data_IF_992345688276
#
_entry.id   IF_992345688276
#
_cell.length_a   1.000
_cell.length_b   1.000
_cell.length_c   1.000
_cell.angle_alpha   90.00
_cell.angle_beta   90.00
_cell.angle_gamma   90.00
#
_symmetry.space_group_name_H-M   'P 1'
#
loop_
_entity.id
_entity.type
_entity.pdbx_description
1 polymer ?
#
# COMPACT_ATOMS: atom_id res chain seq x y z
N UNK A 1 -9.15 13.98 -9.71
CA UNK A 1 -7.60 14.73 -9.76
C UNK A 1 -7.17 15.71 -10.90
N UNK A 2 -6.59 15.64 -12.17
CA UNK A 2 -6.57 16.30 -13.11
C UNK A 2 -7.18 17.79 -13.28
N UNK A 3 -8.41 17.59 -13.25
CA UNK A 3 -9.04 18.62 -13.21
C UNK A 3 -8.67 19.71 -12.41
N UNK A 4 -8.64 19.07 -11.25
CA UNK A 4 -8.79 20.25 -10.18
C UNK A 4 -7.18 20.58 -9.96
N UNK A 5 -6.47 20.20 -10.91
CA UNK A 5 -4.75 20.78 -10.53
C UNK A 5 -4.71 22.00 -11.61
N UNK A 6 -4.83 20.88 -12.53
CA UNK A 6 -5.26 22.01 -14.02
C UNK A 6 -6.23 23.36 -13.61
N UNK A 7 -6.64 23.07 -13.02
CA UNK A 7 -7.67 24.67 -12.47
C UNK A 7 -7.13 24.93 -11.44
N UNK A 8 -5.58 24.82 -11.07
CA UNK A 8 -4.82 25.06 -10.01
C UNK A 8 -5.27 25.07 -8.21
N UNK A 9 -5.96 23.77 -8.58
CA UNK A 9 -5.88 23.43 -7.09
C UNK A 9 -4.70 22.39 -6.17
N UNK A 10 -5.02 22.47 -5.15
CA UNK A 10 -4.20 21.60 -4.38
C UNK A 10 -5.33 20.38 -4.38
N UNK A 11 -4.76 19.15 -4.32
CA UNK A 11 -5.46 17.66 -4.47
C UNK A 11 -4.98 16.72 -2.94
N UNK A 12 -5.46 16.63 -2.11
CA UNK A 12 -5.81 15.23 -1.42
C UNK A 12 -6.36 14.07 -1.92
N UNK A 13 -6.19 13.06 -2.42
CA UNK A 13 -7.21 11.44 -2.50
C UNK A 13 -6.85 10.31 -1.55
N UNK A 14 -8.08 9.89 -0.98
CA UNK A 14 -7.70 8.37 -0.65
C UNK A 14 -6.80 7.70 -1.73
N UNK A 15 -6.12 6.68 -1.30
CA UNK A 15 -5.61 5.73 -1.65
C UNK A 15 -6.70 4.63 -2.41
N UNK A 16 -6.77 4.03 -3.74
CA UNK A 16 -4.67 4.25 -4.67
C UNK A 16 -5.34 5.60 -5.51
N UNK A 17 -4.41 6.33 -5.47
CA UNK A 17 -4.67 7.85 -6.63
C UNK A 17 -5.73 7.43 -7.98
N UNK A 18 -4.36 6.40 -7.98
CA UNK A 18 -4.60 5.33 -9.72
C UNK A 18 -4.90 4.15 -9.63
N UNK A 19 -5.19 3.99 -10.74
CA UNK A 19 -5.59 2.24 -11.16
C UNK A 19 -4.31 2.06 -12.43
N UNK A 20 -3.34 3.12 -12.92
CA UNK A 20 -2.13 2.89 -13.43
C UNK A 20 -1.02 4.04 -13.29
N UNK A 21 0.68 3.72 -13.23
CA UNK A 21 1.92 3.75 -13.04
C UNK A 21 1.99 5.65 -13.83
N UNK A 22 1.88 4.83 -15.02
CA UNK A 22 1.76 6.21 -15.84
C UNK A 22 1.09 7.30 -15.92
N UNK A 23 -0.50 6.97 -15.96
CA UNK A 23 -1.68 8.47 -15.14
C UNK A 23 -0.79 8.64 -13.63
N UNK A 24 -0.39 8.11 -12.90
CA UNK A 24 0.32 8.86 -11.35
C UNK A 24 0.81 9.53 -11.63
N UNK A 25 2.21 9.40 -12.19
CA UNK A 25 3.27 9.85 -12.88
C UNK A 25 2.83 11.36 -13.74
N UNK A 26 2.29 11.60 -14.67
CA UNK A 26 1.47 12.20 -15.20
C UNK A 26 0.73 13.62 -14.51
N UNK A 27 0.27 12.73 -12.89
CA UNK A 27 -0.19 13.88 -12.21
C UNK A 27 0.74 14.38 -11.49
N UNK A 28 1.68 13.43 -10.91
CA UNK A 28 2.29 14.05 -10.29
C UNK A 28 3.70 15.14 -10.76
N UNK A 29 3.88 14.82 -12.39
CA UNK A 29 4.30 16.06 -13.04
C UNK A 29 3.48 17.34 -13.40
N UNK A 30 2.16 17.48 -13.63
CA UNK A 30 1.03 18.24 -13.39
C UNK A 30 0.99 19.09 -12.43
N UNK A 31 0.94 18.52 -10.65
CA UNK A 31 0.78 19.19 -9.75
C UNK A 31 2.39 19.79 -9.28
N UNK A 32 3.75 19.18 -10.02
CA UNK A 32 4.79 20.05 -9.63
C UNK A 32 4.83 21.06 -10.89
N UNK A 33 4.50 20.64 -12.41
CA UNK A 33 4.35 22.44 -13.00
C UNK A 33 3.23 23.07 -12.32
N UNK A 34 2.48 22.59 -11.53
CA UNK A 34 1.42 24.01 -10.93
C UNK A 34 1.55 24.82 -10.28
N UNK A 35 2.95 23.87 -9.60
CA UNK A 35 3.57 24.24 -8.40
C UNK A 35 2.25 24.24 -6.99
N UNK A 36 1.49 22.89 -7.00
CA UNK A 36 0.37 22.50 -6.22
C UNK A 36 0.82 21.03 -5.43
N UNK A 37 0.43 21.26 -4.46
CA UNK A 37 0.20 19.78 -3.57
C UNK A 37 -0.64 19.08 -3.57
N UNK A 38 0.30 17.87 -4.32
CA UNK A 38 -1.02 15.97 -4.37
C UNK A 38 -0.04 15.66 -3.69
N UNK A 39 -1.47 15.07 -2.85
CA UNK A 39 -1.13 14.06 -1.25
C UNK A 39 -2.43 12.61 -1.96
N UNK A 40 -1.62 11.56 -1.79
CA UNK A 40 -2.57 10.29 -1.59
C UNK A 40 -2.58 10.22 -0.08
N UNK A 41 -3.56 9.72 0.42
CA UNK A 41 -3.86 9.46 1.98
C UNK A 41 -3.16 7.93 2.32
N UNK A 42 -2.68 7.76 3.43
CA UNK A 42 -1.77 6.47 3.44
C UNK A 42 -1.76 6.10 4.57
N UNK A 43 -3.39 6.19 5.27
CA UNK A 43 -3.63 5.76 6.88
C UNK A 43 -3.43 4.75 7.73
N UNK A 44 -3.05 3.60 6.51
CA UNK A 44 -2.47 2.48 7.34
C UNK A 44 -0.77 2.70 7.63
N UNK A 45 -0.47 3.75 7.42
CA UNK A 45 0.96 4.01 8.12
C UNK A 45 0.79 4.69 9.42
N UNK A 46 -0.72 5.40 9.74
CA UNK A 46 -0.67 5.94 11.09
C UNK A 46 -1.44 5.59 12.13
N UNK A 47 -1.82 4.03 11.44
CA UNK A 47 -2.15 3.08 12.50
C UNK A 47 -1.50 2.93 13.84
N UNK A 48 -1.78 2.38 14.36
CA UNK A 48 -1.33 2.23 16.25
C UNK A 48 -0.49 1.06 15.96
N UNK A 49 -1.26 -0.09 15.18
CA UNK A 49 -0.80 -1.39 14.56
C UNK A 49 0.89 -1.49 14.09
N UNK A 50 0.40 0.07 13.02
CA UNK A 50 1.98 0.06 12.26
C UNK A 50 3.04 1.02 12.89
N UNK A 51 2.22 1.32 14.02
CA UNK A 51 3.35 1.99 14.69
C UNK A 51 4.07 0.93 15.77
N UNK A 52 3.83 0.07 16.60
CA UNK A 52 3.90 -1.22 16.82
C UNK A 52 4.83 -2.00 16.01
N UNK A 53 4.33 -2.02 14.78
CA UNK A 53 5.42 -3.18 13.91
C UNK A 53 6.45 -2.59 13.50
N UNK A 54 6.66 -1.03 12.77
CA UNK A 54 7.92 -0.17 13.07
C UNK A 54 8.60 -0.71 14.01
N UNK A 55 8.56 -0.12 15.13
CA UNK A 55 9.26 -0.90 16.80
C UNK A 55 9.97 -1.88 16.56
N UNK A 56 9.04 -2.52 16.48
CA UNK A 56 9.52 -4.11 16.49
C UNK A 56 10.43 -4.88 15.18
N UNK A 57 10.32 -4.03 14.28
CA UNK A 57 11.04 -4.71 13.09
C UNK A 57 12.45 -3.73 13.31
N UNK A 58 12.57 -2.77 13.53
CA UNK A 58 13.95 -1.63 13.93
C UNK A 58 14.81 -2.26 14.54
N UNK A 59 16.29 -2.51 13.69
CA UNK A 59 17.64 -3.47 14.25
C UNK A 59 17.38 -4.77 14.15
N UNK A 60 16.20 -5.32 13.40
CA UNK A 60 15.98 -7.11 12.92
C UNK A 60 16.33 -7.35 12.03
N UNK A 61 17.05 -8.33 11.21
CA UNK A 61 17.03 -8.80 10.18
C UNK A 61 16.48 -10.01 9.85
N UNK A 62 15.57 -9.63 8.95
CA UNK A 62 14.44 -10.35 8.51
C UNK A 62 15.08 -11.15 7.50
N UNK A 63 14.05 -12.61 7.86
CA UNK A 63 14.80 -13.74 7.22
C UNK A 63 13.61 -14.31 6.21
N UNK A 64 12.38 -14.17 6.67
CA UNK A 64 11.29 -14.23 5.33
C UNK A 64 10.22 -13.60 6.65
N UNK A 65 8.99 -13.31 5.22
CA UNK A 65 7.72 -13.00 5.99
C UNK A 65 6.54 -13.22 5.06
N UNK A 66 5.36 -13.24 5.74
CA UNK A 66 4.08 -13.36 4.80
C UNK A 66 2.70 -12.16 5.46
N UNK A 67 2.11 -11.33 4.66
CA UNK A 67 1.07 -10.68 5.72
C UNK A 67 -0.11 -11.11 4.32
N UNK A 68 -1.25 -11.67 4.88
CA UNK A 68 -2.18 -12.32 4.38
C UNK A 68 -3.47 -10.90 4.97
N UNK A 69 -4.36 -10.31 4.15
CA UNK A 69 -5.44 -9.93 4.40
C UNK A 69 -6.94 -10.56 4.04
N UNK A 70 -7.97 -10.99 4.39
CA UNK A 70 -9.08 -11.35 4.22
C UNK A 70 -10.26 -10.50 4.26
N UNK A 71 -11.32 -10.36 3.49
CA UNK A 71 -11.99 -9.30 3.79
C UNK A 71 -13.57 -10.12 2.88
N UNK A 72 -15.00 -9.31 2.82
CA UNK A 72 -15.98 -10.10 2.18
C UNK A 72 -15.46 -9.26 0.74
N UNK A 73 -16.43 -9.87 -0.82
CA UNK A 73 -16.33 -9.32 -2.30
C UNK A 73 -16.08 -7.64 -1.96
N UNK A 74 -15.34 -7.64 -3.27
CA UNK A 74 -15.20 -6.19 -3.74
C UNK A 74 -15.49 -6.35 -5.15
N UNK A 75 -16.34 -4.99 -5.59
CA UNK A 75 -16.53 -4.77 -7.01
C UNK A 75 -14.66 -4.24 -7.97
N UNK A 76 -14.25 -4.91 -8.62
CA UNK A 76 -12.73 -4.66 -9.44
C UNK A 76 -13.22 -3.77 -10.29
N UNK A 77 -14.33 -3.31 -10.82
CA UNK A 77 -14.20 -2.65 -11.70
C UNK A 77 -14.78 -0.80 -11.38
N UNK A 78 -14.96 -1.01 -9.91
CA UNK A 78 -15.35 0.61 -9.54
C UNK A 78 -14.07 0.36 -8.33
N UNK A 79 -13.10 -0.18 -7.47
CA UNK A 79 -12.17 -0.18 -6.69
C UNK A 79 -10.48 -0.40 -7.26
N UNK A 80 -10.80 -1.12 -8.53
CA UNK A 80 -9.61 -1.63 -9.06
C UNK A 80 -8.98 -3.18 -9.09
N UNK A 81 -8.64 -3.81 -9.78
CA UNK A 81 -7.90 -5.08 -9.44
C UNK A 81 -7.26 -4.76 -8.01
N UNK A 82 -7.04 -6.08 -6.92
CA UNK A 82 -6.77 -6.80 -5.96
C UNK A 82 -5.46 -6.00 -5.65
N UNK A 83 -4.71 -5.66 -6.31
CA UNK A 83 -3.56 -5.11 -5.84
C UNK A 83 -3.17 -3.47 -5.72
N UNK A 84 -4.54 -3.09 -6.03
CA UNK A 84 -4.56 -1.81 -6.31
C UNK A 84 -5.35 -1.64 -4.54
N UNK A 85 -6.64 -2.13 -5.09
CA UNK A 85 -7.72 -2.24 -3.70
C UNK A 85 -7.15 -2.66 -2.54
N UNK A 86 -5.86 -3.61 -2.31
CA UNK A 86 -5.03 -3.97 -0.94
C UNK A 86 -3.92 -3.19 -1.21
N UNK A 87 -3.51 -2.36 -1.69
CA UNK A 87 -2.29 -1.60 -2.26
C UNK A 87 -1.97 -1.27 -0.26
N UNK A 88 -2.73 -0.57 0.69
CA UNK A 88 -2.53 -1.00 2.03
C UNK A 88 -1.42 -1.66 2.41
N UNK A 89 -1.33 -3.10 2.39
CA UNK A 89 -0.68 -4.09 2.86
C UNK A 89 0.44 -3.83 2.14
N UNK A 90 0.27 -3.49 0.24
CA UNK A 90 1.93 -3.57 -0.06
C UNK A 90 3.17 -2.34 0.40
N UNK A 91 1.73 -1.47 0.92
CA UNK A 91 2.87 -0.08 1.44
C UNK A 91 3.14 -0.56 3.18
N UNK A 92 2.97 -1.18 3.59
CA UNK A 92 2.75 -1.96 4.94
C UNK A 92 4.28 -2.21 4.81
N UNK A 93 4.86 -3.47 3.53
CA UNK A 93 5.91 -4.31 3.22
C UNK A 93 6.96 -2.87 3.26
N UNK A 94 6.77 -2.43 2.16
CA UNK A 94 7.26 -1.68 1.16
C UNK A 94 7.83 -0.31 2.55
N UNK A 95 7.22 -0.06 3.47
CA UNK A 95 7.41 0.87 4.43
C UNK A 95 8.32 0.01 5.64
N UNK A 96 8.06 -1.06 5.92
CA UNK A 96 8.85 -1.75 6.67
C UNK A 96 10.64 -2.15 6.32
N UNK A 97 9.91 -3.08 5.13
CA UNK A 97 11.24 -3.65 4.47
C UNK A 97 12.32 -2.45 3.54
N UNK A 98 11.76 -1.97 3.30
CA UNK A 98 12.15 -1.07 1.82
C UNK A 98 11.36 -1.42 0.56
N UNK A 99 12.21 -1.03 -0.39
CA UNK A 99 11.83 -1.70 -1.93
C UNK A 99 11.91 -3.01 -2.75
N UNK A 100 10.80 -3.27 -3.13
CA UNK A 100 10.63 -4.75 -3.11
C UNK A 100 10.93 -4.71 -4.37
N UNK A 101 11.59 -6.33 -4.98
CA UNK A 101 11.21 -6.49 -6.17
C UNK A 101 10.34 -8.00 -6.31
N UNK A 102 9.27 -8.09 -7.60
CA UNK A 102 8.21 -9.16 -7.89
C UNK A 102 9.02 -10.36 -8.64
N UNK A 103 8.52 -11.23 -7.18
CA UNK A 103 9.00 -12.97 -8.10
C UNK A 103 8.20 -13.59 -8.92
N UNK A 104 6.79 -13.46 -8.62
CA UNK A 104 5.76 -14.00 -8.64
C UNK A 104 4.12 -13.49 -8.48
N UNK A 105 3.40 -13.81 -9.26
CA UNK A 105 1.87 -13.41 -8.90
C UNK A 105 1.50 -14.36 -9.54
N UNK A 106 0.07 -14.68 -8.70
CA UNK A 106 -0.68 -15.75 -9.23
C UNK A 106 -2.33 -15.30 -8.08
N UNK A 107 -3.21 -15.35 -9.40
CA UNK A 107 -5.02 -14.89 -8.80
C UNK A 107 -5.98 -16.23 -9.26
N UNK A 108 -6.22 -16.49 -8.10
CA UNK A 108 -7.59 -17.62 -8.18
C UNK A 108 -8.81 -17.10 -8.09
N UNK A 109 -9.81 -17.08 -9.09
CA UNK A 109 -11.00 -16.46 -9.04
C UNK A 109 -12.35 -17.66 -9.53
N UNK A 110 -13.19 -17.39 -8.27
CA UNK A 110 -14.70 -18.43 -8.76
C UNK A 110 -15.72 -17.31 -8.60
N UNK A 111 -15.86 -16.96 -9.82
CA UNK A 111 -16.64 -15.89 -10.10
C UNK A 111 -18.27 -16.21 -9.65
N UNK A 112 -18.94 -17.29 -9.99
CA UNK A 112 -20.30 -18.33 -9.32
C UNK A 112 -20.24 -17.71 -7.52
N UNK A 113 -18.67 -17.74 -7.29
CA UNK A 113 -19.05 -17.70 -5.79
C UNK A 113 -18.38 -16.44 -5.06
N UNK A 114 -18.44 -15.62 -5.91
CA UNK A 114 -17.65 -14.36 -5.56
C UNK A 114 -16.44 -14.57 -4.81
N UNK A 115 -16.05 -14.89 -5.29
CA UNK A 115 -14.27 -15.61 -4.35
C UNK A 115 -13.85 -15.34 -5.57
N UNK A 116 -12.38 -14.69 -4.63
CA UNK A 116 -11.08 -14.43 -5.53
C UNK A 116 -9.56 -14.63 -4.37
N UNK A 117 -8.70 -14.83 -4.69
CA UNK A 117 -7.39 -14.75 -4.22
C UNK A 117 -6.26 -14.59 -5.10
N UNK A 118 -5.52 -13.66 -4.44
CA UNK A 118 -4.49 -12.75 -5.12
C UNK A 118 -3.41 -13.26 -4.15
N UNK A 119 -2.19 -14.48 -4.69
CA UNK A 119 -0.82 -14.43 -3.66
C UNK A 119 0.17 -14.21 -4.73
N UNK A 120 1.41 -13.18 -4.06
CA UNK A 120 1.96 -12.64 -4.77
C UNK A 120 3.61 -13.14 -3.67
N UNK A 121 4.67 -12.94 -4.46
CA UNK A 121 5.74 -13.92 -3.81
C UNK A 121 6.88 -12.30 -4.18
N UNK A 122 6.99 -11.66 -3.14
CA UNK A 122 8.36 -10.86 -3.01
C UNK A 122 9.46 -10.99 -2.81
N UNK A 123 10.41 -9.76 -2.87
CA UNK A 123 11.55 -9.91 -2.66
C UNK A 123 12.27 -8.85 -2.00
N UNK A 124 13.14 -9.09 -0.72
CA UNK A 124 13.36 -7.65 -0.15
C UNK A 124 14.71 -7.12 -1.47
N UNK A 125 15.92 -5.83 -1.13
CA UNK A 125 16.60 -5.67 -1.65
C UNK A 125 18.02 -6.76 -1.19
N UNK A 126 17.49 -7.70 -0.03
CA UNK A 126 18.62 -8.47 0.58
C UNK A 126 18.28 -9.59 0.21
N UNK A 127 17.75 -9.90 -0.43
CA UNK A 127 17.19 -10.87 -0.87
C UNK A 127 16.32 -12.06 -0.29
N UNK A 128 15.70 -11.27 0.88
CA UNK A 128 14.64 -11.95 2.00
C UNK A 128 13.60 -11.99 1.47
N UNK A 129 12.53 -13.36 1.19
CA UNK A 129 11.35 -13.91 0.70
C UNK A 129 10.20 -12.74 0.86
N UNK A 130 9.21 -12.08 0.92
CA UNK A 130 8.04 -11.75 1.33
C UNK A 130 6.80 -12.48 0.32
N UNK A 131 5.70 -12.60 1.06
CA UNK A 131 4.51 -13.40 0.60
C UNK A 131 3.05 -12.56 0.91
N UNK A 132 2.68 -11.60 0.13
CA UNK A 132 1.50 -10.48 0.32
C UNK A 132 0.17 -11.67 -0.53
N UNK A 133 -0.50 -11.94 0.34
CA UNK A 133 -2.04 -12.34 0.07
C UNK A 133 -3.33 -11.52 0.10
N UNK A 134 -4.17 -11.49 -0.73
CA UNK A 134 -5.36 -10.82 -0.40
C UNK A 134 -6.10 -12.03 -1.17
N UNK A 135 -7.29 -11.80 -0.09
CA UNK A 135 -8.31 -12.89 0.32
C UNK A 135 -9.63 -12.25 0.39
N UNK A 136 -10.28 -12.21 -0.86
CA UNK A 136 -11.95 -11.99 -0.59
C UNK A 136 -13.01 -13.02 -1.42
N UNK A 137 -14.46 -13.16 -0.27
CA UNK A 137 -14.92 -14.05 -0.25
C UNK A 137 -16.15 -13.90 0.29
N UNK A 138 -17.57 -14.27 0.41
CA UNK A 138 -18.76 -14.57 0.82
C UNK A 138 -18.73 -14.68 2.51
N UNK A 139 -18.97 -14.17 3.93
CA UNK A 139 -18.37 -14.79 4.85
C UNK A 139 -17.36 -14.60 5.31
N UNK A 140 -16.16 -13.83 4.47
CA UNK A 140 -14.85 -13.99 5.02
C UNK A 140 -15.30 -12.39 6.05
N UNK A 141 -14.44 -12.44 7.61
CA UNK A 141 -14.51 -11.56 8.26
C UNK A 141 -13.39 -10.52 7.52
N UNK A 142 -12.83 -8.93 7.85
CA UNK A 142 -11.93 -8.30 8.48
C UNK A 142 -11.08 -8.71 8.88
N UNK A 143 -9.44 -9.42 8.20
CA UNK A 143 -8.70 -9.98 8.93
C UNK A 143 -7.49 -9.58 8.64
N UNK A 144 -6.58 -9.37 9.49
CA UNK A 144 -5.27 -9.03 9.09
C UNK A 144 -4.23 -10.37 9.61
N UNK A 145 -3.59 -10.94 9.13
CA UNK A 145 -2.99 -12.29 9.27
C UNK A 145 -1.36 -11.98 8.99
N UNK A 146 -0.23 -11.86 9.67
CA UNK A 146 0.74 -11.87 9.56
C UNK A 146 2.10 -12.58 10.08
N UNK A 147 2.64 -13.18 9.38
CA UNK A 147 4.27 -13.91 10.33
C UNK A 147 6.14 -13.50 9.61
N UNK A 148 6.27 -12.97 10.09
CA UNK A 148 7.86 -12.16 9.83
C UNK A 148 8.44 -12.86 10.72
N UNK A 149 9.57 -13.63 10.24
CA UNK A 149 10.49 -14.46 10.70
C UNK A 149 12.29 -13.20 10.60
N UNK A 150 12.55 -13.22 11.99
CA UNK A 150 14.17 -12.37 11.90
C UNK A 150 15.20 -13.48 12.16
N UNK A 151 16.14 -12.70 12.24
CA UNK A 151 17.48 -13.98 13.04
C UNK A 151 17.48 -14.03 13.96
N UNK A 152 16.72 -12.68 15.14
CA UNK A 152 16.46 -12.73 16.43
C UNK A 152 15.29 -12.94 16.60
N UNK A 153 14.57 -14.05 16.38
CA UNK A 153 13.40 -13.98 16.65
C UNK A 153 12.40 -13.99 15.55
N UNK A 154 10.85 -14.26 15.92
CA UNK A 154 9.66 -14.06 15.31
C UNK A 154 8.66 -12.91 15.68
N UNK A 155 7.76 -12.75 14.40
CA UNK A 155 6.36 -11.88 14.99
C UNK A 155 5.57 -12.40 14.25
N UNK A 156 4.01 -13.14 14.86
CA UNK A 156 3.40 -13.47 14.36
C UNK A 156 1.85 -12.74 14.63
N UNK A 157 2.06 -11.76 15.83
CA UNK A 157 0.76 -11.44 15.76
C UNK A 157 0.83 -9.89 16.18
N UNK A 158 0.21 -9.08 15.94
CA UNK A 158 -0.01 -7.41 16.40
C UNK A 158 -1.30 -7.30 17.26
N UNK A 159 -0.36 -6.31 18.49
CA UNK A 159 -1.58 -6.68 19.63
C UNK A 159 -2.52 -5.48 18.82
N UNK A 160 -4.18 -5.50 19.41
CA UNK A 160 -4.81 -4.45 19.19
C UNK A 160 -4.62 -3.38 20.02
N UNK A 161 -3.91 -2.12 19.66
CA UNK A 161 -3.41 -1.48 20.69
C UNK A 161 -4.46 -0.43 21.18
N UNK A 162 -5.31 0.11 19.90
CA UNK A 162 -6.41 0.77 20.88
C UNK A 162 -7.24 0.87 19.10
N UNK A 163 -7.51 1.58 19.21
CA UNK A 163 -9.08 2.08 18.35
C UNK A 163 -9.03 2.79 17.25
N UNK A 164 -7.59 3.27 16.77
CA UNK A 164 -6.93 4.43 16.07
C UNK A 164 -8.10 5.46 15.96
N UNK A 165 -8.53 5.88 16.98
CA UNK A 165 -9.02 7.36 17.18
C UNK A 165 -8.07 8.44 16.19
N UNK A 166 -9.09 9.27 15.38
CA UNK A 166 -8.40 10.45 14.86
C UNK A 166 -7.76 10.40 13.38
N UNK A 167 -7.62 9.27 13.33
CA UNK A 167 -6.29 8.97 11.93
C UNK A 167 -6.61 9.41 10.68
N UNK A 168 -7.86 9.70 10.06
CA UNK A 168 -8.19 10.68 9.32
C UNK A 168 -7.58 11.86 9.28
N UNK A 169 -7.69 12.67 10.95
CA UNK A 169 -7.65 14.07 10.86
C UNK A 169 -5.89 14.22 11.24
N UNK A 170 -5.35 13.07 11.71
CA UNK A 170 -3.51 12.77 11.61
C UNK A 170 -3.22 12.69 9.92
N UNK A 171 -3.89 12.32 9.16
CA UNK A 171 -3.30 12.36 7.30
C UNK A 171 -3.95 13.89 7.21
N UNK A 172 -4.95 14.48 7.66
CA UNK A 172 -5.23 15.54 7.40
C UNK A 172 -3.95 16.55 7.75
N UNK A 173 -4.06 16.57 8.87
CA UNK A 173 -3.09 17.40 9.39
C UNK A 173 -1.57 17.17 8.24
N UNK A 174 -0.83 15.65 8.30
CA UNK A 174 0.13 15.88 6.67
C UNK A 174 -0.04 16.82 6.00
N UNK A 175 -1.38 16.81 5.30
CA UNK A 175 -2.06 17.61 4.22
C UNK A 175 -1.83 19.01 4.77
N UNK A 176 -2.42 18.95 5.37
CA UNK A 176 -2.00 20.94 6.29
C UNK A 176 -0.41 21.21 6.24
N UNK A 177 0.76 20.43 7.05
CA UNK A 177 1.80 20.59 6.84
C UNK A 177 2.40 20.94 5.92
N UNK A 178 2.14 19.75 4.53
CA UNK A 178 2.17 20.29 3.29
C UNK A 178 1.88 21.78 2.58
N UNK A 179 0.64 22.30 2.85
CA UNK A 179 -0.11 23.04 2.50
C UNK A 179 1.12 24.50 2.73
N UNK A 180 1.67 24.58 4.19
CA UNK A 180 2.75 25.51 4.62
C UNK A 180 3.63 25.31 4.46
N UNK A 181 4.42 24.56 3.46
CA UNK A 181 5.24 24.59 3.40
C UNK A 181 6.92 23.73 4.60
N UNK A 182 5.76 23.08 5.41
CA UNK A 182 6.30 22.81 6.44
C UNK A 182 6.89 21.08 6.25
N UNK A 183 6.77 20.65 5.62
CA UNK A 183 7.58 19.59 5.03
C UNK A 183 8.73 19.38 4.13
N UNK A 184 9.90 19.45 4.77
CA UNK A 184 11.14 19.40 3.88
C UNK A 184 10.97 18.32 2.27
N UNK A 185 11.52 18.88 1.40
CA UNK A 185 11.81 18.35 0.30
C UNK A 185 12.16 17.41 0.13
N UNK A 186 13.05 16.53 1.40
CA UNK A 186 13.80 15.00 1.20
C UNK A 186 12.76 14.35 1.35
N UNK A 187 11.99 14.34 2.45
CA UNK A 187 10.30 13.76 2.95
C UNK A 187 9.43 13.89 2.18
N UNK A 188 9.03 15.08 0.92
CA UNK A 188 8.21 14.66 -0.18
C UNK A 188 8.57 14.03 -0.94
N UNK A 189 9.85 14.32 -1.52
CA UNK A 189 10.75 12.95 -2.44
C UNK A 189 10.77 11.46 -1.92
N UNK A 190 10.96 11.20 -0.66
CA UNK A 190 10.79 9.69 0.10
C UNK A 190 9.55 9.35 -0.17
N UNK A 191 8.32 9.92 0.25
CA UNK A 191 6.99 9.64 0.13
C UNK A 191 6.46 9.23 -1.27
N UNK A 192 7.10 10.65 -2.28
CA UNK A 192 6.56 10.30 -3.87
C UNK A 192 7.10 8.87 -4.31
N UNK A 193 8.25 8.60 -3.86
CA UNK A 193 9.19 7.40 -4.40
C UNK A 193 8.07 6.86 -3.67
N UNK A 194 8.17 6.22 -2.28
CA UNK A 194 7.29 4.86 -1.94
C UNK A 194 5.84 4.92 -2.56
N UNK A 195 5.49 5.52 -2.77
CA UNK A 195 4.38 6.04 -3.50
C UNK A 195 4.16 5.16 -5.47
N UNK A 196 5.31 6.14 -5.71
CA UNK A 196 5.55 5.14 -7.20
C UNK A 196 5.70 3.81 -7.20
N UNK A 197 6.84 3.64 -6.18
CA UNK A 197 6.80 2.30 -5.95
C UNK A 197 6.27 1.29 -5.54
N UNK A 198 4.91 1.76 -4.96
CA UNK A 198 4.11 0.45 -4.91
C UNK A 198 3.10 0.39 -5.66
N UNK A 199 2.50 1.76 -6.87
CA UNK A 199 1.96 1.78 -7.80
C UNK A 199 2.61 1.12 -8.95
N UNK A 200 3.49 1.05 -9.26
CA UNK A 200 4.50 0.17 -10.27
C UNK A 200 4.26 -1.55 -9.77
N UNK A 201 4.89 -1.64 -8.39
CA UNK A 201 4.48 -3.05 -8.05
C UNK A 201 2.85 -3.94 -8.57
N UNK A 202 2.39 -3.02 -7.99
CA UNK A 202 0.64 -3.47 -8.42
C UNK A 202 0.09 -3.31 -9.51
N UNK A 203 0.73 -2.46 -10.05
CA UNK A 203 0.50 -2.85 -12.26
C UNK A 203 1.23 -4.04 -12.69
N UNK A 204 2.31 -4.40 -11.93
CA UNK A 204 3.69 -5.54 -12.44
C UNK A 204 2.54 -6.72 -12.00
N UNK A 205 1.98 -6.32 -10.49
CA UNK A 205 1.03 -7.78 -10.26
C UNK A 205 -0.10 -7.75 -10.92
N UNK A 206 -0.92 -7.11 -11.37
CA UNK A 206 -1.92 -6.63 -12.31
C UNK A 206 -1.36 -7.46 -13.49
N UNK A 207 -0.56 -6.81 -14.49
CA UNK A 207 -0.07 -7.97 -15.30
C UNK A 207 0.45 -9.47 -15.59
N UNK A 208 0.99 -10.02 -14.38
CA UNK A 208 1.36 -11.08 -14.16
C UNK A 208 0.01 -11.85 -14.22
N UNK A 209 -0.44 -11.38 -13.04
CA UNK A 209 -1.96 -12.21 -13.16
C UNK A 209 -2.96 -12.33 -14.12
N UNK A 210 -3.20 -11.07 -14.68
CA UNK A 210 -3.59 -11.44 -16.57
C UNK A 210 -3.54 -12.43 -17.34
N UNK A 211 -1.73 -11.89 -17.70
CA UNK A 211 -0.98 -12.71 -18.44
C UNK A 211 -1.46 -14.52 -18.54
N UNK A 212 -1.59 -15.35 -17.19
CA UNK A 212 -2.17 -16.42 -16.64
C UNK A 212 -3.69 -17.11 -17.02
N UNK A 213 -4.17 -16.00 -17.92
CA UNK A 213 -5.53 -16.24 -18.36
C UNK A 213 -5.73 -16.47 -19.66
#
# INVERSE_FOLDING_TARGET
>A
MRQFLDAGKHVLVEYPMTLSLVAAQELWALAEQKGKVLHEEHVELLMEEFAFLKKEVVGKELLKGSLLFTATPLEEQRFGFPAFSGISRLTWLVSLFGELSLVSANLEERKEEQYMKMTVSLQTKNKCPLTWIEEKGPGLKRNRYLSFHFKSGSLENVPNVGINKNIFLKDQNIFVQKLLGQVSEKELAAEKKRILHCLALAEEIQKVCRAKK
#
